data_IF_834637508856
#
_entry.id   IF_834637508856
#
_cell.length_a   1.000
_cell.length_b   1.000
_cell.length_c   1.000
_cell.angle_alpha   90.00
_cell.angle_beta   90.00
_cell.angle_gamma   90.00
#
_symmetry.space_group_name_H-M   'P 1'
#
loop_
_entity.id
_entity.type
_entity.pdbx_description
1 polymer ?
#
# COMPACT_ATOMS: atom_id res chain seq x y z
N UNK A 1 -0.70 -9.22 -5.14
CA UNK A 1 -0.85 -11.03 -4.70
C UNK A 1 -2.52 -11.30 -4.39
N UNK A 2 -3.49 -11.62 -4.82
CA UNK A 2 -4.48 -11.56 -4.57
C UNK A 2 -5.03 -12.53 -3.22
N UNK A 3 -4.46 -13.79 -2.90
CA UNK A 3 -4.33 -14.34 -1.94
C UNK A 3 -3.98 -13.96 -0.57
N UNK A 4 -5.21 -14.88 0.49
CA UNK A 4 -4.30 -14.19 1.70
C UNK A 4 -2.95 -14.73 1.79
N UNK A 5 -1.62 -14.25 2.56
CA UNK A 5 -0.54 -14.27 2.89
C UNK A 5 -0.73 -15.35 4.01
N UNK A 6 -0.98 -17.02 3.30
CA UNK A 6 -0.66 -17.79 4.70
C UNK A 6 0.47 -18.35 5.35
N UNK A 7 1.30 -16.86 5.21
CA UNK A 7 2.56 -16.93 6.26
C UNK A 7 3.01 -15.23 5.48
N UNK A 8 2.12 -14.41 6.47
CA UNK A 8 2.86 -13.06 6.19
C UNK A 8 4.14 -12.74 6.93
N UNK A 9 4.22 -13.75 8.26
CA UNK A 9 5.70 -12.89 8.63
C UNK A 9 6.78 -13.83 8.26
N UNK A 10 6.88 -14.92 7.54
CA UNK A 10 7.88 -15.20 6.58
C UNK A 10 7.95 -14.35 4.82
N UNK A 11 7.13 -13.41 4.71
CA UNK A 11 7.27 -12.60 3.20
C UNK A 11 7.11 -10.97 3.80
N UNK A 12 6.80 -10.88 4.96
CA UNK A 12 7.47 -9.44 5.52
C UNK A 12 9.15 -9.27 5.99
N UNK A 13 9.37 -10.92 6.50
CA UNK A 13 10.87 -11.19 6.60
C UNK A 13 11.51 -10.99 5.37
N UNK A 14 11.14 -11.73 4.27
CA UNK A 14 11.85 -11.62 3.01
C UNK A 14 11.60 -10.08 1.91
N UNK A 15 10.85 -9.27 2.75
CA UNK A 15 10.77 -8.30 1.82
C UNK A 15 11.51 -7.20 2.78
N UNK A 16 12.21 -7.55 4.02
CA UNK A 16 12.97 -6.76 4.05
C UNK A 16 14.59 -6.72 4.00
N UNK A 17 14.68 -7.91 3.23
CA UNK A 17 16.08 -8.17 2.17
C UNK A 17 15.77 -7.86 0.95
N UNK A 18 14.65 -7.55 0.25
CA UNK A 18 14.04 -8.01 -1.13
C UNK A 18 14.65 -6.17 -1.82
N UNK A 19 14.62 -6.19 -2.72
CA UNK A 19 14.63 -4.32 -3.42
C UNK A 19 13.53 -4.30 -3.94
N UNK A 20 12.32 -4.77 -3.57
CA UNK A 20 10.92 -4.72 -3.42
C UNK A 20 10.47 -3.35 -2.53
N UNK A 21 10.30 -1.98 -3.09
CA UNK A 21 9.75 -1.13 -2.57
C UNK A 21 7.99 -1.15 -2.40
N UNK A 22 7.34 -1.69 -3.05
CA UNK A 22 5.90 -1.24 -3.06
C UNK A 22 5.41 -2.87 -3.62
N UNK A 23 4.36 -3.44 -2.64
CA UNK A 23 3.54 -4.47 -2.55
C UNK A 23 1.95 -4.29 -2.63
N UNK A 24 1.36 -4.68 -3.71
CA UNK A 24 0.34 -4.67 -3.57
C UNK A 24 -0.64 -5.79 -3.87
N UNK A 25 -1.87 -5.63 -3.07
CA UNK A 25 -2.19 -7.08 -2.68
C UNK A 25 -3.89 -6.91 -2.41
N UNK A 26 -4.75 -7.69 -2.29
CA UNK A 26 -5.90 -7.87 -2.66
C UNK A 26 -7.30 -8.66 -1.55
N UNK A 27 -7.96 -9.34 -1.89
CA UNK A 27 -8.42 -10.49 -0.70
C UNK A 27 -9.88 -9.55 0.35
N UNK A 28 -8.90 -8.84 0.91
CA UNK A 28 -9.73 -8.31 2.34
C UNK A 28 -10.40 -7.32 2.18
N UNK A 29 -11.00 -6.41 0.83
CA UNK A 29 -12.09 -5.76 0.85
C UNK A 29 -12.11 -4.45 1.79
N UNK A 30 -10.97 -4.24 2.61
CA UNK A 30 -10.89 -2.75 2.92
C UNK A 30 -9.32 -1.88 2.32
N UNK A 31 -9.33 -0.94 2.50
CA UNK A 31 -7.85 -0.63 2.70
C UNK A 31 -7.04 -0.39 3.53
N UNK A 32 -5.91 -0.59 3.25
CA UNK A 32 -4.44 -0.34 4.15
C UNK A 32 -3.49 -0.16 3.79
N UNK A 33 -2.54 0.86 4.39
CA UNK A 33 -1.35 1.13 4.14
C UNK A 33 -0.49 0.41 5.10
N UNK A 34 0.29 -0.06 4.93
CA UNK A 34 1.86 -0.14 6.15
C UNK A 34 3.20 0.12 5.85
N UNK A 35 3.60 0.58 6.44
CA UNK A 35 5.10 0.81 6.25
C UNK A 35 6.01 -0.27 6.63
N UNK A 36 6.72 -0.53 6.24
CA UNK A 36 7.60 -2.01 6.61
C UNK A 36 9.21 -1.20 6.26
N UNK A 37 10.08 -0.99 7.30
CA UNK A 37 11.65 -1.02 7.39
C UNK A 37 12.05 -2.16 7.30
N UNK A 38 12.70 -1.57 6.03
CA UNK A 38 13.94 -2.86 5.33
C UNK A 38 15.33 -3.02 6.36
N UNK A 39 16.24 -3.98 6.26
CA UNK A 39 17.40 -3.94 7.17
C UNK A 39 18.16 -3.03 6.93
N UNK A 40 18.27 -2.47 5.63
CA UNK A 40 18.94 -1.51 5.13
C UNK A 40 18.82 0.10 5.73
N UNK A 41 17.49 0.08 6.72
CA UNK A 41 16.70 1.39 6.67
C UNK A 41 15.84 2.05 5.96
N UNK A 42 15.95 1.59 4.12
CA UNK A 42 14.75 1.37 3.26
C UNK A 42 13.34 1.37 3.64
N UNK A 43 12.90 2.00 2.97
CA UNK A 43 10.93 2.02 3.71
C UNK A 43 10.72 1.03 2.52
N UNK A 44 9.51 0.30 2.54
CA UNK A 44 8.86 -0.61 1.85
C UNK A 44 7.56 0.12 1.93
N UNK A 45 6.55 -0.21 1.08
CA UNK A 45 5.27 0.09 1.48
C UNK A 45 3.93 -1.20 1.03
N UNK A 46 3.39 -1.65 1.64
CA UNK A 46 2.45 -2.67 1.35
C UNK A 46 1.07 -2.19 1.94
N UNK A 47 0.61 -2.60 0.92
CA UNK A 47 -0.82 -1.80 0.19
C UNK A 47 -1.69 -2.77 -0.16
N UNK A 48 -2.93 -2.80 1.02
CA UNK A 48 -4.39 -3.63 0.61
C UNK A 48 -5.14 -2.30 0.13
N UNK A 49 -5.48 -2.87 -1.66
CA UNK A 49 -6.21 -1.72 -2.00
C UNK A 49 -7.65 -1.46 -2.03
N UNK A 50 -8.07 -2.36 -1.02
CA UNK A 50 -9.55 -2.47 -0.50
C UNK A 50 -10.38 -3.06 -1.82
N UNK A 51 -11.83 -2.35 -2.38
CA UNK A 51 -12.72 -2.63 -3.26
C UNK A 51 -13.27 -1.67 -4.12
N UNK A 52 -13.43 -1.55 -5.45
CA UNK A 52 -13.70 -0.54 -6.21
C UNK A 52 -15.47 -0.96 -6.44
N UNK A 53 -15.90 -1.90 -6.09
CA UNK A 53 -17.42 -2.17 -5.49
C UNK A 53 -17.50 -3.50 -4.93
N UNK A 54 -18.10 -3.18 -3.07
CA UNK A 54 -18.41 -4.19 -2.74
C UNK A 54 -19.11 -3.64 -1.26
N UNK A 55 -20.38 -4.41 -1.28
CA UNK A 55 -21.77 -3.61 -0.27
C UNK A 55 -20.95 -4.41 1.23
N UNK A 56 -19.79 -4.86 1.51
CA UNK A 56 -19.34 -5.36 2.53
C UNK A 56 -17.70 -5.57 2.88
N UNK A 57 -17.02 -3.94 2.84
CA UNK A 57 -16.11 -3.80 3.47
C UNK A 57 -16.14 -3.04 4.71
N UNK A 58 -14.97 -4.15 5.16
CA UNK A 58 -14.96 -4.24 7.11
C UNK A 58 -14.63 -2.52 7.30
N UNK A 59 -14.11 -1.27 6.05
CA UNK A 59 -13.83 0.03 6.73
C UNK A 59 -15.07 0.91 5.80
N UNK A 60 -15.87 0.13 5.54
CA UNK A 60 -17.16 1.17 4.93
C UNK A 60 -16.96 1.89 3.77
N UNK A 61 -15.75 1.35 3.08
CA UNK A 61 -15.63 2.69 1.94
C UNK A 61 -15.01 1.76 0.35
N UNK A 62 -15.95 1.79 -0.63
CA UNK A 62 -15.28 1.42 -1.81
C UNK A 62 -13.50 1.90 -1.93
N UNK A 63 -12.97 1.78 -2.60
CA UNK A 63 -11.74 2.44 -3.09
C UNK A 63 -10.34 1.83 -3.90
N UNK A 64 -9.88 2.49 -4.06
CA UNK A 64 -8.68 2.68 -4.63
C UNK A 64 -6.97 3.39 -4.20
N UNK A 65 -6.05 2.74 -4.55
CA UNK A 65 -5.38 3.68 -4.75
C UNK A 65 -4.66 4.15 -6.17
N UNK A 66 -4.23 5.48 -6.53
CA UNK A 66 -3.55 5.69 -7.39
C UNK A 66 -1.87 6.20 -7.05
N UNK A 67 -1.18 5.27 -7.74
CA UNK A 67 0.29 5.32 -7.16
C UNK A 67 0.78 6.05 -8.22
N UNK A 68 1.66 7.75 -7.76
CA UNK A 68 2.48 8.13 -8.50
C UNK A 68 3.91 8.55 -8.27
N UNK A 69 4.79 7.47 -9.32
CA UNK A 69 6.27 7.16 -8.93
C UNK A 69 7.20 8.10 -9.82
N UNK A 70 8.32 8.82 -8.93
CA UNK A 70 9.42 9.75 -8.87
C UNK A 70 10.60 9.32 -8.73
N UNK A 71 11.46 8.43 -9.52
CA UNK A 71 12.52 7.37 -8.93
C UNK A 71 11.83 6.98 -7.47
N UNK A 72 12.61 7.02 -6.75
CA UNK A 72 12.22 6.39 -5.26
C UNK A 72 11.83 7.65 -4.23
N UNK A 73 10.88 8.61 -4.77
CA UNK A 73 9.89 9.06 -4.30
C UNK A 73 8.51 9.16 -5.15
N UNK A 74 7.71 8.62 -3.93
CA UNK A 74 6.02 7.89 -4.31
C UNK A 74 5.27 8.80 -3.99
N UNK A 75 4.20 9.58 -4.62
CA UNK A 75 3.31 9.72 -3.80
C UNK A 75 1.61 8.81 -4.38
N UNK A 76 1.40 8.46 -3.10
CA UNK A 76 -0.18 7.54 -3.08
C UNK A 76 -1.40 7.88 -2.49
N UNK A 77 -2.07 8.35 -3.60
CA UNK A 77 -3.51 8.72 -3.02
C UNK A 77 -4.20 7.61 -3.38
N UNK A 78 -4.92 7.47 -1.71
CA UNK A 78 -6.19 6.79 -1.69
C UNK A 78 -7.50 7.27 -2.33
N UNK A 79 -7.99 6.81 -3.08
CA UNK A 79 -9.40 7.51 -3.64
C UNK A 79 -10.52 6.20 -2.63
N UNK A 80 -11.41 7.38 -2.44
CA UNK A 80 -12.51 6.85 -2.07
C UNK A 80 -13.73 7.30 -2.55
N UNK A 81 -15.06 6.10 -2.72
CA UNK A 81 -16.25 6.33 -3.35
C UNK A 81 -17.18 7.34 -2.55
N UNK A 82 -17.27 8.58 -2.58
CA UNK A 82 -18.23 9.38 -1.83
C UNK A 82 -19.26 10.25 -2.90
N UNK A 83 -20.59 10.32 -2.80
CA UNK A 83 -21.40 11.31 -3.51
C UNK A 83 -21.06 11.18 -5.61
N UNK A 84 -21.11 9.53 -5.72
CA UNK A 84 -21.46 9.05 -6.95
C UNK A 84 -20.19 9.44 -7.83
N UNK A 85 -18.56 9.58 -6.91
CA UNK A 85 -17.27 10.03 -7.41
C UNK A 85 -16.14 8.98 -6.77
N UNK A 86 -15.48 8.53 -7.32
CA UNK A 86 -14.27 8.59 -6.49
C UNK A 86 -12.97 9.59 -6.42
N UNK A 87 -12.90 10.23 -5.12
CA UNK A 87 -12.46 11.54 -4.78
C UNK A 87 -11.13 10.77 -3.84
N UNK A 88 -10.13 12.09 -4.37
CA UNK A 88 -9.03 11.82 -2.99
C UNK A 88 -9.87 11.97 -1.72
N UNK A 89 -9.08 10.48 -0.78
CA UNK A 89 -9.24 10.63 0.53
C UNK A 89 -8.26 11.31 1.91
N UNK A 90 -6.92 10.61 0.82
CA UNK A 90 -5.87 10.66 1.42
C UNK A 90 -4.36 10.70 0.96
N UNK A 91 -3.74 11.24 0.65
CA UNK A 91 -2.41 11.17 -0.59
C UNK A 91 -1.21 10.70 0.66
N UNK A 92 -0.11 9.83 0.51
CA UNK A 92 0.60 9.46 1.54
C UNK A 92 2.08 9.62 0.60
N UNK A 93 2.92 10.77 0.97
CA UNK A 93 4.05 10.75 0.17
C UNK A 93 5.39 9.79 1.04
N UNK A 94 6.01 9.42 0.24
CA UNK A 94 6.89 8.13 1.02
C UNK A 94 8.11 8.42 -0.47
N UNK A 95 9.00 8.04 0.93
CA UNK A 95 10.58 8.30 0.19
C UNK A 95 11.46 7.33 0.76
N UNK A 96 11.50 6.29 -0.62
CA UNK A 96 11.97 5.15 -0.59
C UNK A 96 13.97 4.96 -0.47
N UNK A 97 14.20 6.35 -0.61
CA UNK A 97 15.81 6.27 -0.39
C UNK A 97 16.37 5.54 1.10
N UNK A 98 17.85 5.49 0.86
CA UNK A 98 18.31 4.67 2.23
C UNK A 98 18.36 6.01 3.36
N UNK A 99 18.21 5.91 4.65
CA UNK A 99 18.59 6.85 5.44
C UNK A 99 19.90 7.03 5.39
N UNK A 100 20.94 6.02 5.28
CA UNK A 100 22.20 6.49 5.24
C UNK A 100 22.17 7.57 4.18
N UNK A 101 21.70 8.08 2.80
CA UNK A 101 21.79 8.42 1.86
C UNK A 101 21.33 9.88 2.13
N UNK A 102 20.57 10.08 2.82
CA UNK A 102 19.71 11.68 3.42
C UNK A 102 20.52 12.73 4.09
#
# INVERSE_FOLDING_TARGET
MHHPLNNAEKFINYLKESPIHIVCTGHLHYANLTLVTKNQGEQCVFLHAGSTSCLRTKDGKNSYYSINTDQLKCSIDWRVFANNAFTSHKVYEIDFTPDDAR
#
